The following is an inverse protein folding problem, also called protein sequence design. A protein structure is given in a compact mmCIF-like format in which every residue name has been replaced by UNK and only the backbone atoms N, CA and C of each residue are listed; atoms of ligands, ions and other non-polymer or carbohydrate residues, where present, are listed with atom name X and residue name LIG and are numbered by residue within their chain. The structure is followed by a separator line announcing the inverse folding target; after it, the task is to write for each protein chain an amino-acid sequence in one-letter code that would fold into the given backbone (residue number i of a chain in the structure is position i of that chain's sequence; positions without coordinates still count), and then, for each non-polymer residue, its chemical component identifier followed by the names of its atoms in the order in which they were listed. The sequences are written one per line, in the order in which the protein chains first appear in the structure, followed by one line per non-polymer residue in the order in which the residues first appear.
data_IF_707579871189
#
_entry.id   IF_707579871189
#
_cell.length_a   1.000
_cell.length_b   1.000
_cell.length_c   1.000
_cell.angle_alpha   90.00
_cell.angle_beta   90.00
_cell.angle_gamma   90.00
#
_symmetry.space_group_name_H-M   'P 1'
#
loop_
_entity.id
_entity.type
_entity.pdbx_description
1 polymer ?
#
# COMPACT_ATOMS: atom_id res chain seq x y z
N UNK A 1 -10.24 -13.05 0.36
CA UNK A 1 -10.32 -11.85 -0.39
C UNK A 1 -12.53 -11.92 -0.97
N UNK A 2 -13.10 -10.53 -0.79
CA UNK A 2 -14.38 -10.48 -0.79
C UNK A 2 -15.04 -9.59 -1.71
N UNK A 3 -15.60 -9.29 -2.64
CA UNK A 3 -16.17 -8.76 -3.79
C UNK A 3 -17.61 -8.39 -3.18
N UNK A 4 -17.86 -6.94 -2.94
CA UNK A 4 -19.09 -6.38 -2.52
C UNK A 4 -19.54 -5.84 -3.94
N UNK A 5 -20.66 -4.89 -3.67
CA UNK A 5 -21.48 -3.41 -4.06
C UNK A 5 -21.91 -2.55 -3.11
N UNK A 6 -21.98 -1.10 -3.43
CA UNK A 6 -22.23 -0.15 -2.15
C UNK A 6 -23.82 -0.51 -1.79
N UNK A 7 -24.37 -0.87 -2.35
CA UNK A 7 -25.88 -1.71 -1.13
C UNK A 7 -25.22 -2.39 -0.28
N UNK A 8 -24.11 -3.43 -0.20
CA UNK A 8 -23.54 -4.33 1.09
C UNK A 8 -23.28 -3.69 2.26
N UNK A 9 -23.24 -2.16 1.82
CA UNK A 9 -22.78 -1.39 2.90
C UNK A 9 -23.28 -1.02 4.15
N UNK A 10 -24.54 -1.15 3.96
CA UNK A 10 -25.75 -1.02 4.79
C UNK A 10 -26.05 -2.44 5.13
N UNK A 11 -26.09 -3.26 4.26
CA UNK A 11 -26.17 -4.83 4.69
C UNK A 11 -25.27 -5.85 5.78
N UNK A 12 -24.24 -5.57 5.30
CA UNK A 12 -22.97 -5.96 6.12
C UNK A 12 -21.85 -4.74 6.39
N UNK A 13 -22.13 -3.89 7.17
CA UNK A 13 -21.16 -2.91 7.47
C UNK A 13 -19.53 -3.56 8.01
N UNK A 14 -19.68 -4.97 8.17
CA UNK A 14 -18.42 -5.55 9.03
C UNK A 14 -17.29 -5.22 7.56
N UNK A 15 -17.94 -5.64 6.59
CA UNK A 15 -16.86 -5.69 5.48
C UNK A 15 -15.84 -4.49 5.34
N UNK A 16 -16.63 -3.22 5.71
CA UNK A 16 -16.01 -2.08 5.55
C UNK A 16 -15.22 -1.50 7.36
N UNK A 17 -15.87 -1.98 8.07
CA UNK A 17 -15.65 -1.40 9.59
C UNK A 17 -14.45 -2.33 10.51
N UNK A 18 -14.63 -3.74 9.74
CA UNK A 18 -13.71 -4.63 10.61
C UNK A 18 -13.44 -5.68 9.93
N UNK A 19 -12.68 -5.55 8.35
CA UNK A 19 -12.46 -6.04 7.74
C UNK A 19 -11.24 -7.34 7.73
N UNK A 20 -11.82 -8.52 7.53
CA UNK A 20 -10.71 -9.50 7.80
C UNK A 20 -9.79 -10.12 7.23
N UNK A 21 -10.50 -9.60 5.67
CA UNK A 21 -9.87 -9.83 3.74
C UNK A 21 -10.16 -8.61 3.44
N UNK A 22 -9.68 -8.66 2.39
CA UNK A 22 -9.23 -7.64 1.48
C UNK A 22 -10.81 -7.49 0.30
N UNK A 23 -11.49 -6.83 0.80
CA UNK A 23 -12.58 -6.26 0.39
C UNK A 23 -12.72 -5.63 -1.14
N UNK A 24 -13.48 -6.01 -2.60
CA UNK A 24 -13.21 -4.94 -3.13
C UNK A 24 -14.36 -4.54 -3.47
N UNK A 25 -14.82 -2.89 -3.25
CA UNK A 25 -15.90 -2.68 -3.75
C UNK A 25 -16.33 -1.89 -5.29
N UNK A 26 -17.21 -3.09 -6.02
CA UNK A 26 -17.70 -2.66 -7.51
C UNK A 26 -18.83 -1.39 -7.57
N UNK A 27 -18.97 -1.02 -8.19
CA UNK A 27 -20.25 -0.63 -9.36
C UNK A 27 -21.40 -1.63 -10.01
N UNK A 28 -22.42 -1.76 -9.27
CA UNK A 28 -23.46 -3.00 -9.64
C UNK A 28 -23.56 -3.11 -10.32
N UNK A 29 -23.88 -2.17 -11.43
CA UNK A 29 -24.50 -1.68 -12.85
C UNK A 29 -23.45 -1.77 -13.98
N UNK A 30 -21.94 -1.37 -13.77
CA UNK A 30 -20.77 -1.13 -14.51
C UNK A 30 -19.80 -2.94 -14.70
N UNK A 31 -19.68 -3.47 -13.33
CA UNK A 31 -19.28 -4.52 -12.44
C UNK A 31 -17.92 -4.31 -12.95
N UNK A 32 -16.86 -3.09 -12.59
CA UNK A 32 -16.18 -2.46 -12.31
C UNK A 32 -15.08 -1.95 -11.02
N UNK A 33 -14.53 -2.92 -10.23
CA UNK A 33 -14.12 -2.13 -9.28
C UNK A 33 -13.81 -0.94 -8.71
N UNK A 34 -14.20 0.07 -8.11
CA UNK A 34 -13.78 1.61 -8.06
C UNK A 34 -13.38 1.52 -6.71
N UNK A 35 -13.35 0.88 -5.59
CA UNK A 35 -12.40 0.72 -4.15
C UNK A 35 -12.34 -0.72 -3.62
N UNK A 36 -10.90 -0.15 -2.84
CA UNK A 36 -10.40 -1.33 -1.80
C UNK A 36 -10.34 -1.39 -0.82
N UNK A 37 -11.11 -1.90 0.23
CA UNK A 37 -10.86 -1.74 1.64
C UNK A 37 -9.93 -2.87 2.20
N UNK A 38 -8.54 -2.26 2.50
CA UNK A 38 -7.63 -3.16 3.26
C UNK A 38 -8.32 -3.74 5.28
N UNK A 39 -7.74 -4.93 5.12
CA UNK A 39 -7.42 -4.99 6.86
C UNK A 39 -5.85 -3.95 7.15
N UNK A 40 -6.37 -3.23 8.11
CA UNK A 40 -5.71 -2.07 8.83
C UNK A 40 -3.93 -2.67 9.07
N UNK A 41 -3.69 -4.29 9.04
CA UNK A 41 -2.43 -4.64 9.64
C UNK A 41 -1.81 -4.72 8.00
N UNK A 42 -3.18 -4.82 6.94
CA UNK A 42 -2.15 -4.80 5.35
C UNK A 42 -2.04 -3.66 5.11
N UNK A 43 -2.95 -2.45 5.40
CA UNK A 43 -2.98 -1.31 5.09
C UNK A 43 -1.50 -0.75 5.20
N UNK A 44 -1.13 -1.16 6.60
CA UNK A 44 0.42 -0.25 7.20
C UNK A 44 1.36 -0.94 6.67
N UNK A 45 1.39 -2.35 6.38
CA UNK A 45 3.07 -2.91 5.30
C UNK A 45 2.61 -2.59 4.02
N UNK A 46 1.17 -2.39 3.63
CA UNK A 46 1.30 -1.81 2.08
C UNK A 46 1.84 0.00 1.94
N UNK A 47 1.63 0.69 3.05
CA UNK A 47 1.84 2.39 3.21
C UNK A 47 3.37 1.96 3.63
N UNK A 48 3.89 1.06 4.01
CA UNK A 48 5.24 1.04 4.64
C UNK A 48 6.12 1.24 2.85
N UNK A 49 5.59 0.22 2.12
CA UNK A 49 6.56 -0.27 1.37
C UNK A 49 6.35 0.71 0.22
N UNK A 50 5.07 1.42 -0.12
CA UNK A 50 5.36 2.30 -0.74
C UNK A 50 5.83 3.77 -0.43
N UNK A 51 5.95 3.71 1.01
CA UNK A 51 6.98 5.21 1.42
C UNK A 51 8.57 4.95 1.29
N UNK A 52 9.01 3.43 1.02
CA UNK A 52 10.17 3.60 0.98
C UNK A 52 10.37 3.24 -0.63
N UNK A 53 9.02 2.95 -1.66
CA UNK A 53 9.59 2.96 -2.93
C UNK A 53 9.41 4.95 -4.05
N UNK A 54 8.23 5.74 -2.71
CA UNK A 54 8.54 7.14 -3.04
C UNK A 54 9.93 7.45 -2.48
N UNK A 55 10.39 7.03 -1.36
CA UNK A 55 11.80 8.08 -0.94
C UNK A 55 12.97 7.66 -2.10
N UNK A 56 12.93 5.90 -2.07
CA UNK A 56 13.31 6.03 -3.91
C UNK A 56 13.46 6.85 -4.87
N UNK A 57 12.21 6.36 -5.50
CA UNK A 57 12.16 7.84 -6.63
C UNK A 57 12.54 8.97 -6.15
N UNK A 58 12.36 9.67 -4.82
CA UNK A 58 12.76 11.01 -4.62
C UNK A 58 14.18 11.08 -5.24
N UNK A 59 14.81 10.18 -4.11
CA UNK A 59 16.14 10.59 -4.05
C UNK A 59 16.81 10.05 -5.57
N UNK A 60 16.36 9.22 -6.22
CA UNK A 60 16.65 9.36 -7.89
C UNK A 60 16.69 10.59 -8.55
N UNK A 61 15.70 11.37 -8.42
CA UNK A 61 15.54 12.57 -8.71
C UNK A 61 16.11 13.65 -8.65
N UNK A 62 16.51 13.58 -6.91
CA UNK A 62 17.40 15.04 -6.53
C UNK A 62 18.56 14.55 -6.57
N UNK A 63 19.54 13.46 -6.86
CA UNK A 63 21.00 13.38 -6.70
C UNK A 63 21.21 12.90 -8.56
N UNK A 64 22.89 13.20 -8.32
CA UNK A 64 23.50 13.13 -9.56
C UNK A 64 23.55 11.26 -9.58
N UNK A 65 23.44 11.03 -10.94
CA UNK A 65 24.24 9.10 -11.34
C UNK A 65 24.63 9.19 -10.32
N UNK A 66 25.90 9.79 -9.78
CA UNK A 66 27.01 9.05 -8.47
C UNK A 66 26.50 8.87 -7.54
N UNK A 67 26.13 9.82 -7.26
CA UNK A 67 25.40 10.22 -5.77
C UNK A 67 24.54 9.20 -5.20
N UNK A 68 23.29 8.71 -6.44
CA UNK A 68 22.33 7.86 -6.43
C UNK A 68 22.86 6.28 -6.31
N UNK A 69 24.05 5.92 -6.55
CA UNK A 69 24.53 4.86 -6.99
C UNK A 69 25.25 4.61 -5.89
N UNK A 70 25.98 5.57 -5.32
CA UNK A 70 26.50 5.11 -3.74
C UNK A 70 25.66 5.35 -2.59
N UNK A 71 24.20 6.07 -3.19
CA UNK A 71 23.26 5.80 -2.18
C UNK A 71 22.16 4.69 -1.99
N UNK A 72 22.40 4.04 -3.25
CA UNK A 72 22.05 2.35 -2.98
C UNK A 72 22.78 1.26 -2.87
N UNK A 73 24.38 1.86 -2.26
CA UNK A 73 25.16 1.32 -1.61
C UNK A 73 24.65 1.03 -0.10
N UNK A 74 24.51 -0.24 0.35
CA UNK A 74 24.11 -0.07 1.69
C UNK A 74 25.74 -0.57 2.43
N UNK A 75 25.52 0.17 2.71
CA UNK A 75 27.08 0.70 3.98
C UNK A 75 27.15 -0.57 5.02
N UNK A 76 27.79 -1.92 5.04
CA UNK A 76 27.41 -2.36 6.18
C UNK A 76 27.90 -1.38 7.52
N UNK A 77 27.01 -1.33 8.13
CA UNK A 77 27.61 -0.05 9.87
C UNK A 77 27.70 -1.72 10.60
N UNK A 78 29.75 -1.31 10.63
CA UNK A 78 29.84 -1.90 11.32
C UNK A 78 30.17 -1.71 12.98
N UNK A 79 29.34 -1.69 13.84
CA UNK A 79 28.88 -0.95 14.77
C UNK A 79 30.48 -2.00 15.90
N UNK A 80 31.56 -1.30 16.00
CA UNK A 80 32.61 -1.44 16.52
C UNK A 80 31.89 -1.28 18.13
N UNK A 81 31.84 -1.80 19.32
CA UNK A 81 30.92 -1.74 20.18
C UNK A 81 30.96 -3.13 21.32
#
# INVERSE_FOLDING_TARGET
MIVINSSDFIKKPSYITQPLDITFVEDAKKHITKSVVLPFELYEKVKEKIEDELYLIQNKKALSQTSYDDFLQIETVVEDL
#
